data_IF_925208913390
#
_entry.id   IF_925208913390
#
_cell.length_a   1.000
_cell.length_b   1.000
_cell.length_c   1.000
_cell.angle_alpha   90.00
_cell.angle_beta   90.00
_cell.angle_gamma   90.00
#
_symmetry.space_group_name_H-M   'P 1'
#
loop_
_entity.id
_entity.type
_entity.pdbx_description
1 polymer ?
#
# COMPACT_ATOMS: atom_id res chain seq x y z
N UNK A 1 38.00 -2.50 -14.00
CA UNK A 1 37.21 -1.77 -14.88
C UNK A 1 36.04 -1.74 -13.59
N UNK A 2 35.04 -0.77 -13.12
CA UNK A 2 34.18 -0.40 -12.50
C UNK A 2 33.04 -0.27 -13.72
N UNK A 3 32.03 -1.07 -13.58
CA UNK A 3 30.86 -0.70 -14.51
C UNK A 3 30.17 0.13 -13.52
N UNK A 4 30.38 1.12 -14.43
CA UNK A 4 29.10 2.56 -14.01
C UNK A 4 27.69 2.25 -13.87
N UNK A 5 27.15 1.37 -12.81
CA UNK A 5 25.99 1.53 -12.81
C UNK A 5 25.40 2.58 -13.09
N UNK A 6 25.07 2.65 -14.02
CA UNK A 6 23.80 4.07 -14.64
C UNK A 6 22.70 3.86 -14.23
N UNK A 7 22.58 4.63 -12.76
CA UNK A 7 20.96 4.89 -12.40
C UNK A 7 20.35 5.38 -12.96
N UNK A 8 19.35 4.51 -13.66
CA UNK A 8 18.13 5.84 -14.86
C UNK A 8 16.94 6.25 -13.64
N UNK A 9 16.57 7.13 -14.13
CA UNK A 9 15.60 7.99 -12.83
C UNK A 9 14.55 6.83 -12.31
N UNK A 10 14.14 7.00 -10.83
CA UNK A 10 13.12 6.39 -10.38
C UNK A 10 12.01 7.02 -11.42
N UNK A 11 11.48 5.50 -12.12
CA UNK A 11 10.09 5.50 -12.24
C UNK A 11 8.94 6.37 -11.66
N UNK A 12 7.79 7.35 -11.85
CA UNK A 12 7.01 7.90 -11.40
C UNK A 12 6.44 6.69 -10.75
N UNK A 13 5.35 7.44 -9.56
CA UNK A 13 3.85 6.41 -9.37
C UNK A 13 3.29 6.46 -10.39
N UNK A 14 3.02 4.84 -10.78
CA UNK A 14 2.03 4.39 -11.85
C UNK A 14 0.79 3.92 -10.77
N UNK A 15 0.98 3.28 -10.14
CA UNK A 15 -0.61 2.65 -9.46
C UNK A 15 -0.43 2.90 -7.61
N UNK A 16 -1.65 2.88 -6.99
CA UNK A 16 -1.37 2.56 -5.60
C UNK A 16 -3.16 2.01 -5.36
N UNK A 17 -2.80 0.98 -4.71
CA UNK A 17 -4.35 -0.36 -4.50
C UNK A 17 -4.36 -0.78 -3.44
N UNK A 18 -5.11 -0.65 -2.60
CA UNK A 18 -5.43 -1.74 -1.33
C UNK A 18 -5.44 -3.51 -2.11
N UNK A 19 -4.66 -4.08 -1.83
CA UNK A 19 -4.30 -5.64 -2.08
C UNK A 19 -5.01 -6.56 -1.20
N UNK A 20 -4.94 -6.30 0.15
CA UNK A 20 -5.35 -7.47 1.16
C UNK A 20 -5.78 -6.84 2.43
N UNK A 21 -6.75 -7.65 3.17
CA UNK A 21 -6.60 -6.86 4.42
C UNK A 21 -6.76 -8.10 5.41
N UNK A 22 -6.67 -8.16 6.29
CA UNK A 22 -6.39 -9.39 7.47
C UNK A 22 -6.47 -9.37 8.62
N UNK A 23 -7.11 -10.08 9.24
CA UNK A 23 -8.19 -10.05 10.51
C UNK A 23 -8.55 -10.73 11.43
N UNK A 24 -9.02 -10.82 12.93
CA UNK A 24 -8.77 -12.02 13.38
C UNK A 24 -10.58 -12.53 13.07
N UNK A 25 -11.15 -11.60 12.30
CA UNK A 25 -12.66 -11.90 12.39
C UNK A 25 -12.78 -12.32 10.64
N UNK A 26 -12.34 -11.66 9.72
CA UNK A 26 -12.52 -12.31 8.82
C UNK A 26 -11.32 -12.80 8.13
N UNK A 27 -10.06 -13.03 8.82
CA UNK A 27 -9.04 -14.22 8.07
C UNK A 27 -8.48 -12.74 7.49
N UNK A 28 -8.09 -14.04 6.19
CA UNK A 28 -7.24 -12.79 5.08
C UNK A 28 -8.67 -12.69 3.73
N UNK A 29 -8.35 -12.15 3.34
CA UNK A 29 -9.26 -10.78 2.05
C UNK A 29 -8.31 -10.64 1.31
N UNK A 30 -8.45 -11.23 -0.35
CA UNK A 30 -7.77 -10.43 -1.50
C UNK A 30 -8.74 -9.13 -1.92
N UNK A 31 -8.36 -7.94 -2.41
CA UNK A 31 -9.53 -6.85 -2.56
C UNK A 31 -8.23 -7.00 -4.19
N UNK A 32 -9.53 -6.68 -5.07
CA UNK A 32 -9.42 -6.49 -6.02
C UNK A 32 -9.15 -4.41 -5.98
N UNK A 33 -8.62 -4.07 -7.32
CA UNK A 33 -8.92 -1.95 -7.41
C UNK A 33 -10.17 -1.68 -7.36
N UNK A 34 -10.93 -2.52 -8.12
CA UNK A 34 -12.30 -2.29 -8.31
C UNK A 34 -13.15 -1.87 -6.82
N UNK A 35 -12.91 -2.95 -6.26
CA UNK A 35 -13.55 -2.78 -4.60
C UNK A 35 -13.60 -1.94 -3.95
N UNK A 36 -15.00 -1.09 -4.02
CA UNK A 36 -14.91 -0.26 -2.66
C UNK A 36 -15.14 -0.61 -1.31
N UNK A 37 -15.30 -1.89 -1.06
CA UNK A 37 -15.43 -2.50 0.16
C UNK A 37 -14.69 -3.71 0.25
N UNK A 38 -14.78 -4.83 1.49
CA UNK A 38 -14.65 -5.66 1.88
C UNK A 38 -15.69 -6.58 1.38
N UNK A 39 -15.82 -7.97 0.97
CA UNK A 39 -17.34 -9.15 1.04
C UNK A 39 -17.19 -9.56 2.75
N UNK A 40 -16.30 -9.44 3.39
CA UNK A 40 -16.33 -9.98 4.65
C UNK A 40 -16.27 -8.81 5.53
N UNK A 41 -16.98 -9.45 6.90
CA UNK A 41 -16.46 -8.45 8.28
C UNK A 41 -15.15 -9.00 8.54
N UNK A 42 -14.45 -7.72 9.16
CA UNK A 42 -13.05 -7.86 9.33
C UNK A 42 -13.43 -7.04 10.95
N UNK A 43 -12.12 -6.90 11.73
CA UNK A 43 -11.67 -6.65 12.96
C UNK A 43 -11.27 -7.96 13.99
N UNK A 44 -11.54 -7.80 15.30
CA UNK A 44 -11.45 -8.50 16.52
C UNK A 44 -10.09 -8.02 17.45
N UNK A 45 -8.83 -8.21 17.78
CA UNK A 45 -7.91 -8.25 18.48
C UNK A 45 -6.78 -7.38 17.36
N UNK A 46 -6.56 -7.70 16.15
CA UNK A 46 -6.26 -7.58 15.37
C UNK A 46 -6.58 -7.10 13.65
N UNK A 47 -6.22 -5.86 13.39
CA UNK A 47 -6.34 -5.30 11.75
C UNK A 47 -5.26 -4.90 10.94
N UNK A 48 -5.07 -5.47 10.07
CA UNK A 48 -3.45 -5.64 9.06
C UNK A 48 -4.26 -5.40 7.68
N UNK A 49 -3.96 -3.87 6.94
CA UNK A 49 -4.15 -3.89 5.42
C UNK A 49 -3.00 -3.66 4.81
N UNK A 50 -2.98 -3.99 3.72
CA UNK A 50 -2.16 -3.93 2.27
C UNK A 50 -2.28 -3.59 1.58
N UNK A 51 -1.41 -2.40 1.37
CA UNK A 51 -1.22 -1.68 0.00
C UNK A 51 -0.40 -2.06 -0.86
N UNK A 52 0.07 -1.81 -2.38
CA UNK A 52 0.83 -2.22 -3.08
C UNK A 52 0.97 -0.84 -3.92
N UNK A 53 2.27 -0.25 -4.30
CA UNK A 53 2.43 0.70 -4.75
C UNK A 53 3.70 0.65 -5.98
N UNK A 54 3.17 0.84 -7.38
CA UNK A 54 4.33 0.31 -8.42
C UNK A 54 4.89 2.35 -9.09
N UNK A 55 5.91 1.61 -9.27
CA UNK A 55 7.09 2.79 -8.94
C UNK A 55 7.29 3.86 -7.81
N UNK A 56 8.17 4.74 -7.98
CA UNK A 56 8.80 5.27 -6.61
C UNK A 56 8.06 6.95 -6.40
N UNK A 57 7.68 6.70 -5.01
CA UNK A 57 7.14 7.48 -4.22
C UNK A 57 7.98 7.83 -2.64
N UNK A 58 7.65 9.05 -2.32
CA UNK A 58 8.23 9.34 -1.24
C UNK A 58 7.73 10.12 0.13
N UNK A 59 6.31 9.94 0.10
CA UNK A 59 5.42 10.27 0.99
C UNK A 59 3.97 9.64 1.34
N UNK A 60 4.22 8.35 1.31
CA UNK A 60 3.08 7.70 2.06
C UNK A 60 2.65 8.05 3.55
N UNK A 61 1.53 8.43 3.06
CA UNK A 61 0.60 8.13 4.02
C UNK A 61 -0.61 7.46 3.97
N UNK A 62 -0.98 6.86 5.23
CA UNK A 62 -1.98 5.88 5.17
C UNK A 62 -2.93 6.75 6.50
N UNK A 63 -4.58 6.37 7.02
CA UNK A 63 -5.44 6.30 8.17
C UNK A 63 -6.51 5.46 8.13
N UNK A 64 -6.57 5.61 9.16
CA UNK A 64 -8.11 4.43 9.24
C UNK A 64 -9.21 4.87 9.77
N UNK A 65 -10.38 5.37 9.63
CA UNK A 65 -11.10 6.24 10.23
C UNK A 65 -10.73 8.05 10.50
N UNK A 66 -9.94 8.69 9.82
CA UNK A 66 -9.31 9.75 10.20
C UNK A 66 -8.04 9.33 10.89
N UNK A 67 -7.57 8.39 11.63
CA UNK A 67 -6.56 8.44 12.46
C UNK A 67 -5.34 7.85 11.68
N UNK A 68 -4.04 8.35 11.64
CA UNK A 68 -3.06 8.14 10.64
C UNK A 68 -2.55 6.02 11.43
N UNK A 69 -2.46 5.36 10.64
CA UNK A 69 -2.04 4.16 10.58
C UNK A 69 -0.47 4.04 10.72
N UNK A 70 -0.20 2.72 11.38
CA UNK A 70 1.06 2.60 11.69
C UNK A 70 1.54 1.82 10.20
N UNK A 71 2.98 2.07 9.63
CA UNK A 71 3.53 1.21 8.93
C UNK A 71 4.25 -0.12 9.86
N UNK A 72 3.92 -1.07 9.59
CA UNK A 72 4.71 -1.80 9.99
C UNK A 72 5.81 -2.86 9.58
N UNK A 73 5.36 -2.86 8.25
CA UNK A 73 6.76 -3.48 7.35
C UNK A 73 6.38 -3.03 6.05
N UNK A 74 7.13 -2.89 5.45
CA UNK A 74 7.17 -2.59 3.76
C UNK A 74 8.12 -4.26 2.74
N UNK A 75 7.77 -4.56 1.76
CA UNK A 75 8.40 -5.60 0.67
C UNK A 75 7.99 -4.99 -0.66
N UNK A 76 9.69 -5.41 -1.14
CA UNK A 76 10.04 -4.71 -1.96
C UNK A 76 9.33 -5.45 -3.20
N UNK A 77 8.89 -4.76 -4.40
CA UNK A 77 8.73 -5.79 -5.32
C UNK A 77 10.10 -5.45 -6.93
N UNK A 78 10.28 -6.34 -7.25
CA UNK A 78 10.85 -7.04 -8.46
C UNK A 78 9.66 -7.34 -9.37
N UNK A 79 9.25 -7.48 -10.07
CA UNK A 79 8.72 -7.97 -11.62
C UNK A 79 9.51 -8.67 -12.17
N UNK A 80 10.27 -7.91 -12.76
CA UNK A 80 11.42 -8.70 -13.71
C UNK A 80 12.65 -9.73 -13.49
N UNK A 81 12.89 -9.61 -11.89
CA UNK A 81 13.98 -10.49 -11.44
C UNK A 81 15.30 -9.28 -11.91
N UNK A 82 15.31 -8.07 -12.24
CA UNK A 82 16.88 -7.34 -12.78
C UNK A 82 17.17 -6.90 -11.61
N UNK A 83 17.13 -6.75 -10.70
CA UNK A 83 17.88 -6.58 -9.40
C UNK A 83 17.12 -4.88 -8.80
N UNK A 84 16.10 -4.41 -10.33
CA UNK A 84 15.55 -3.00 -9.82
C UNK A 84 14.37 -3.03 -9.12
N UNK A 85 14.31 -2.06 -8.21
CA UNK A 85 12.91 -2.51 -7.55
C UNK A 85 11.90 -1.48 -8.37
N UNK A 86 10.80 -2.09 -8.38
CA UNK A 86 9.76 -1.99 -9.10
C UNK A 86 8.55 -1.14 -8.59
N UNK A 87 8.37 -1.39 -7.36
CA UNK A 87 7.57 -0.71 -6.07
C UNK A 87 7.51 -1.68 -4.87
N UNK A 88 6.74 -1.42 -4.39
CA UNK A 88 6.65 -1.50 -2.87
C UNK A 88 5.25 -2.36 -2.26
N UNK A 89 5.43 -3.41 -1.55
CA UNK A 89 3.59 -3.92 -0.71
C UNK A 89 3.90 -3.83 0.69
N UNK A 90 2.95 -2.48 1.28
CA UNK A 90 3.45 -1.72 2.54
C UNK A 90 2.20 -2.37 3.64
N UNK A 91 2.55 -2.99 4.30
CA UNK A 91 1.43 -3.37 5.66
C UNK A 91 1.31 -2.53 6.75
N UNK A 92 -0.16 -1.93 6.95
CA UNK A 92 -0.23 -0.96 7.72
C UNK A 92 -1.52 -1.56 9.32
N UNK A 93 -0.72 -1.29 10.26
CA UNK A 93 -1.26 -1.80 11.04
C UNK A 93 -2.59 -0.55 11.71
N UNK A 94 -3.68 -1.38 11.82
CA UNK A 94 -4.82 -0.42 11.99
C UNK A 94 -5.84 -1.06 13.24
N UNK A 95 -5.42 -1.90 14.20
CA UNK A 95 -5.78 -2.74 15.17
C UNK A 95 -6.80 -1.47 15.95
N UNK A 96 -7.50 -2.27 16.48
CA UNK A 96 -8.29 -1.39 17.51
C UNK A 96 -9.20 -0.78 17.03
N UNK A 97 -9.61 -0.75 15.23
CA UNK A 97 -10.72 -0.68 14.38
C UNK A 97 -11.44 -1.84 14.36
N UNK A 98 -12.71 -1.73 14.05
CA UNK A 98 -13.38 -3.05 14.00
C UNK A 98 -13.87 -3.07 12.59
N UNK A 99 -14.15 -1.66 11.91
CA UNK A 99 -14.38 -1.70 10.24
C UNK A 99 -14.67 0.00 10.28
N UNK A 100 -15.05 0.20 9.14
CA UNK A 100 -14.62 1.74 8.90
C UNK A 100 -13.64 1.86 7.42
N UNK A 101 -13.52 3.15 7.78
CA UNK A 101 -12.86 3.60 6.14
C UNK A 101 -10.91 3.68 6.27
N UNK A 102 -10.52 2.77 5.07
CA UNK A 102 -8.98 2.82 5.36
C UNK A 102 -8.98 3.65 3.86
N UNK A 103 -7.39 4.67 4.37
CA UNK A 103 -7.11 5.74 2.81
C UNK A 103 -5.38 5.56 2.94
N UNK A 104 -5.22 5.67 1.49
CA UNK A 104 -3.75 5.62 1.57
C UNK A 104 -3.26 6.34 0.41
N UNK A 105 -2.49 7.27 0.42
CA UNK A 105 -2.11 8.50 -0.48
C UNK A 105 -0.22 8.04 -0.66
N UNK A 106 0.06 8.35 -1.66
CA UNK A 106 1.46 8.43 -1.62
C UNK A 106 1.99 9.63 -3.09
N UNK A 107 2.81 10.46 -2.84
CA UNK A 107 3.37 11.50 -4.28
C UNK A 107 4.51 11.05 -4.62
N UNK A 108 4.93 10.78 -5.98
CA UNK A 108 6.16 10.60 -6.66
C UNK A 108 6.91 11.21 -6.38
N UNK A 109 8.10 10.65 -6.67
CA UNK A 109 9.51 11.22 -6.41
C UNK A 109 9.90 12.32 -7.26
N UNK A 110 9.45 11.80 -8.46
CA UNK A 110 10.37 13.04 -9.85
C UNK A 110 8.15 13.82 -9.99
N UNK A 111 9.55 14.84 -10.43
CA UNK A 111 8.46 16.07 -11.55
C UNK A 111 7.47 15.37 -12.34
N UNK A 112 6.11 16.19 -11.78
CA UNK A 112 5.39 16.53 -11.43
C UNK A 112 5.15 16.75 -10.08
N UNK A 113 5.46 15.65 -9.38
CA UNK A 113 5.00 15.12 -7.87
C UNK A 113 3.76 14.92 -7.89
N UNK A 114 3.49 14.17 -8.78
CA UNK A 114 1.68 14.13 -9.11
C UNK A 114 1.67 12.33 -7.70
N UNK A 115 0.87 12.94 -6.81
CA UNK A 115 -0.36 12.26 -5.79
C UNK A 115 -1.39 11.45 -6.28
N UNK A 116 -0.99 10.23 -5.66
CA UNK A 116 -1.74 9.07 -6.07
C UNK A 116 -2.53 8.70 -4.36
N UNK A 117 -3.97 8.11 -4.76
CA UNK A 117 -4.42 7.68 -3.67
C UNK A 117 -5.52 6.51 -3.43
N UNK A 118 -5.73 5.89 -2.84
CA UNK A 118 -6.80 4.81 -2.45
C UNK A 118 -7.34 4.44 -1.45
N UNK A 119 -8.53 4.27 -1.66
CA UNK A 119 -9.00 3.80 -0.07
C UNK A 119 -10.20 2.80 -0.31
N UNK A 120 -10.66 2.02 0.55
CA UNK A 120 -11.29 0.64 0.83
C UNK A 120 -12.38 1.09 2.25
N UNK A 121 -13.36 0.54 2.07
CA UNK A 121 -14.81 0.48 3.19
C UNK A 121 -14.18 -0.80 4.03
N UNK A 122 -13.57 -1.34 5.39
CA UNK A 122 -13.66 -2.87 5.69
C UNK A 122 -14.99 -2.32 6.31
N UNK A 123 -15.69 -3.51 6.18
CA UNK A 123 -16.74 -4.12 6.80
C UNK A 123 -16.30 -4.61 8.66
#
# INVERSE_FOLDING_TARGET
>A
MASEASAGPAPALTSLHVVKVESELGGVEYVSPNNLSTIKDHGGSYLYIYTREMGYGHLPFAKMNGEKAKEVSSTMIDVNGDRIIDGWERKWDVSGNQSGRFEYENTSTNYPWNKMYTALNIK
#
